data_IF_454886735617
#
_entry.id   IF_454886735617
#
_cell.length_a   1.000
_cell.length_b   1.000
_cell.length_c   1.000
_cell.angle_alpha   90.00
_cell.angle_beta   90.00
_cell.angle_gamma   90.00
#
_symmetry.space_group_name_H-M   'P 1'
#
loop_
_entity.id
_entity.type
_entity.pdbx_description
1 polymer ?
#
# COMPACT_ATOMS: atom_id res chain seq x y z
N UNK A 1 -41.77 -57.45 -48.96
CA UNK A 1 -40.78 -57.40 -49.19
C UNK A 1 -39.99 -56.86 -48.49
N UNK A 2 -39.19 -57.81 -47.49
CA UNK A 2 -38.62 -57.30 -46.51
C UNK A 2 -36.92 -56.65 -47.14
N UNK A 3 -36.71 -55.83 -46.14
CA UNK A 3 -35.19 -55.47 -46.22
C UNK A 3 -34.66 -55.12 -44.88
N UNK A 4 -33.61 -55.55 -44.36
CA UNK A 4 -32.77 -55.67 -43.27
C UNK A 4 -32.23 -54.80 -43.39
N UNK A 5 -32.31 -54.31 -41.84
CA UNK A 5 -30.92 -53.57 -41.35
C UNK A 5 -29.70 -53.96 -40.44
N UNK A 6 -28.49 -53.53 -41.19
CA UNK A 6 -27.56 -54.02 -40.62
C UNK A 6 -27.20 -53.50 -38.88
N UNK A 7 -27.04 -54.81 -37.92
CA UNK A 7 -26.24 -54.77 -36.92
C UNK A 7 -25.05 -54.65 -36.89
N UNK A 8 -24.24 -53.60 -37.19
CA UNK A 8 -23.07 -52.81 -36.46
C UNK A 8 -23.24 -51.42 -35.79
N UNK A 9 -23.82 -51.59 -34.62
CA UNK A 9 -24.05 -50.07 -34.04
C UNK A 9 -24.36 -50.14 -32.70
N UNK A 10 -23.33 -51.47 -32.02
CA UNK A 10 -23.32 -51.63 -30.40
C UNK A 10 -22.58 -52.15 -29.89
N UNK A 11 -21.08 -51.38 -30.18
CA UNK A 11 -19.91 -51.90 -29.20
C UNK A 11 -18.94 -50.96 -28.64
N UNK A 12 -19.36 -49.38 -28.91
CA UNK A 12 -18.52 -48.37 -28.64
C UNK A 12 -19.55 -47.20 -27.12
N UNK A 13 -20.04 -48.04 -26.49
CA UNK A 13 -20.37 -47.27 -25.21
C UNK A 13 -19.91 -48.07 -23.91
N UNK A 14 -18.86 -48.77 -23.91
CA UNK A 14 -18.78 -49.03 -22.82
C UNK A 14 -16.82 -49.31 -22.07
N UNK A 15 -16.61 -48.03 -22.52
CA UNK A 15 -15.09 -47.72 -22.37
C UNK A 15 -14.89 -45.86 -21.89
N UNK A 16 -16.01 -45.63 -20.99
CA UNK A 16 -15.79 -44.13 -20.68
C UNK A 16 -16.31 -43.84 -19.25
N UNK A 17 -15.74 -45.19 -18.51
CA UNK A 17 -15.98 -44.94 -17.41
C UNK A 17 -15.06 -45.65 -16.26
N UNK A 18 -14.07 -45.35 -16.12
CA UNK A 18 -13.01 -45.55 -15.42
C UNK A 18 -11.71 -45.05 -15.26
N UNK A 19 -12.04 -43.55 -15.22
CA UNK A 19 -10.59 -42.70 -14.99
C UNK A 19 -11.32 -41.32 -13.33
N UNK A 20 -11.92 -41.71 -12.82
CA UNK A 20 -12.60 -40.61 -11.44
C UNK A 20 -11.69 -41.28 -10.42
N UNK A 21 -9.98 -40.77 -10.48
CA UNK A 21 -9.39 -40.17 -9.68
C UNK A 21 -9.79 -39.68 -8.34
N UNK A 22 -9.70 -40.16 -7.16
CA UNK A 22 -10.48 -38.99 -6.05
C UNK A 22 -9.20 -37.88 -6.28
N UNK A 23 -9.67 -36.99 -6.62
CA UNK A 23 -8.98 -35.70 -6.40
C UNK A 23 -8.65 -35.30 -4.97
N UNK A 24 -7.58 -36.16 -4.07
CA UNK A 24 -6.93 -36.29 -2.92
C UNK A 24 -7.20 -34.63 -2.48
N UNK A 25 -8.04 -34.36 -1.63
CA UNK A 25 -8.40 -33.28 -0.43
C UNK A 25 -6.29 -32.94 -0.15
N UNK A 26 -6.11 -32.01 -1.20
CA UNK A 26 -4.65 -31.66 -0.13
C UNK A 26 -5.07 -31.14 0.89
N UNK A 27 -4.69 -31.91 2.08
CA UNK A 27 -5.02 -31.23 3.54
C UNK A 27 -4.12 -30.17 3.60
N UNK A 28 -4.70 -28.95 4.03
CA UNK A 28 -4.52 -27.67 4.66
C UNK A 28 -3.13 -27.98 5.52
N UNK A 29 -2.21 -27.34 4.88
CA UNK A 29 -0.40 -27.33 5.24
C UNK A 29 -1.06 -27.04 6.91
N UNK A 30 0.18 -28.16 8.04
CA UNK A 30 -0.07 -27.66 9.49
C UNK A 30 0.13 -26.12 9.77
N UNK A 31 0.79 -25.36 9.18
CA UNK A 31 1.20 -24.09 9.54
C UNK A 31 -0.30 -22.95 9.23
N UNK A 32 -1.02 -23.39 8.40
CA UNK A 32 -2.35 -23.02 8.07
C UNK A 32 -3.53 -23.18 9.80
N UNK A 33 -3.43 -24.55 10.25
CA UNK A 33 -4.12 -24.45 11.39
C UNK A 33 -3.60 -23.82 12.82
N UNK A 34 -2.07 -23.87 12.63
CA UNK A 34 -1.47 -22.91 13.95
C UNK A 34 -2.06 -21.79 13.61
N UNK A 35 -1.79 -20.87 12.33
CA UNK A 35 -2.19 -19.45 11.77
C UNK A 35 -3.40 -19.25 12.34
N UNK A 36 -4.41 -20.17 12.05
CA UNK A 36 -5.73 -20.24 12.37
C UNK A 36 -6.25 -19.93 13.92
N UNK A 37 -5.19 -19.85 14.85
CA UNK A 37 -5.15 -20.13 16.49
C UNK A 37 -4.39 -18.82 16.81
N UNK A 38 -3.93 -17.93 16.03
CA UNK A 38 -2.89 -17.04 16.17
C UNK A 38 -4.31 -15.49 16.87
N UNK A 39 -5.02 -15.28 16.55
CA UNK A 39 -5.83 -13.97 17.12
C UNK A 39 -7.28 -14.85 17.47
N UNK A 40 -7.95 -13.58 17.92
CA UNK A 40 -9.24 -14.37 18.77
C UNK A 40 -10.37 -13.72 18.08
N UNK A 41 -10.05 -12.28 17.13
CA UNK A 41 -10.71 -11.29 16.30
C UNK A 41 -11.61 -12.05 15.29
N UNK A 42 -12.47 -12.00 14.87
CA UNK A 42 -13.33 -12.49 13.33
C UNK A 42 -13.02 -12.75 12.35
N UNK A 43 -12.42 -11.09 12.30
CA UNK A 43 -11.79 -10.45 10.93
C UNK A 43 -10.15 -9.89 11.01
N UNK A 44 -9.66 -10.54 9.92
CA UNK A 44 -8.04 -10.07 9.88
C UNK A 44 -7.81 -10.12 8.59
N UNK A 45 -7.06 -9.61 8.15
CA UNK A 45 -5.57 -9.42 6.96
C UNK A 45 -4.71 -8.97 7.79
N UNK A 46 -3.33 -9.64 7.49
CA UNK A 46 -2.00 -9.08 7.55
C UNK A 46 -1.64 -8.84 5.76
N UNK A 47 -0.83 -8.17 5.49
CA UNK A 47 -0.10 -7.56 4.10
C UNK A 47 1.06 -7.35 4.59
N UNK A 48 1.64 -7.60 3.68
CA UNK A 48 3.24 -7.31 3.01
C UNK A 48 3.16 -5.55 1.95
N UNK A 49 3.70 -4.72 2.64
CA UNK A 49 3.24 -2.98 1.76
C UNK A 49 3.69 -3.02 0.88
N UNK A 50 4.90 -3.60 0.13
CA UNK A 50 5.50 -3.89 -0.73
C UNK A 50 4.86 -4.36 -1.94
N UNK A 51 4.75 -5.70 -2.12
CA UNK A 51 4.16 -6.72 -2.64
C UNK A 51 2.96 -6.50 -2.79
N UNK A 52 1.95 -6.47 -1.70
CA UNK A 52 0.69 -6.86 -1.46
C UNK A 52 0.78 -8.03 -1.02
N UNK A 53 1.41 -8.57 -1.17
CA UNK A 53 1.10 -10.46 -0.50
C UNK A 53 0.55 -10.20 0.68
N UNK A 54 -0.82 -11.34 0.91
CA UNK A 54 -1.74 -11.54 1.80
C UNK A 54 -1.09 -12.39 2.62
N UNK A 55 0.12 -12.18 4.01
CA UNK A 55 0.60 -12.73 4.57
C UNK A 55 -0.49 -14.08 5.49
N UNK A 56 -1.54 -13.69 6.36
CA UNK A 56 -2.55 -14.12 6.83
C UNK A 56 -3.94 -13.31 6.30
N UNK A 57 -5.05 -14.40 6.73
CA UNK A 57 -6.14 -13.92 6.44
C UNK A 57 -7.33 -14.95 7.44
N UNK A 58 -8.21 -13.96 8.09
CA UNK A 58 -9.73 -14.60 8.67
C UNK A 58 -10.26 -13.53 8.28
N UNK A 59 -11.60 -14.60 7.53
CA UNK A 59 -12.91 -13.77 6.80
C UNK A 59 -12.83 -12.51 6.27
N UNK A 60 -11.74 -12.48 5.28
CA UNK A 60 -10.79 -11.18 5.12
C UNK A 60 -11.94 -10.39 4.05
N UNK A 61 -12.98 -10.88 3.64
CA UNK A 61 -14.50 -10.06 2.59
C UNK A 61 -15.21 -10.30 2.74
N UNK A 62 -15.88 -10.61 4.26
CA UNK A 62 -16.90 -10.60 5.33
C UNK A 62 -17.25 -8.88 5.86
N UNK A 63 -17.95 -8.47 5.18
CA UNK A 63 -18.42 -6.73 5.55
C UNK A 63 -18.74 -6.49 6.77
N UNK A 64 -18.09 -5.30 7.42
CA UNK A 64 -17.97 -5.22 9.07
C UNK A 64 -18.68 -3.46 9.33
N UNK A 65 -18.98 -2.81 10.12
CA UNK A 65 -18.54 -1.64 10.15
C UNK A 65 -17.09 -1.61 10.84
N UNK A 66 -16.62 -0.55 10.02
CA UNK A 66 -15.06 -0.06 10.07
C UNK A 66 -15.68 0.78 11.46
N UNK A 67 -16.39 1.57 11.92
CA UNK A 67 -16.11 2.73 12.74
C UNK A 67 -15.02 3.81 12.52
N UNK A 68 -14.10 4.72 13.40
CA UNK A 68 -13.01 5.71 12.77
C UNK A 68 -11.89 5.24 11.60
N UNK A 69 -11.97 3.36 11.71
CA UNK A 69 -11.06 3.18 10.51
C UNK A 69 -11.68 4.03 9.49
N UNK A 70 -12.78 4.13 8.96
CA UNK A 70 -12.92 5.07 7.45
C UNK A 70 -12.30 6.32 7.20
N UNK A 71 -11.59 6.88 8.56
CA UNK A 71 -11.08 8.46 8.30
C UNK A 71 -9.44 7.62 7.76
N UNK A 72 -9.22 6.38 7.58
CA UNK A 72 -7.96 6.08 6.51
C UNK A 72 -8.26 6.40 4.97
N UNK A 73 -9.69 6.15 4.77
CA UNK A 73 -10.26 6.83 3.22
C UNK A 73 -10.49 8.41 3.52
N UNK A 74 -10.60 9.14 4.34
CA UNK A 74 -10.68 10.39 4.74
C UNK A 74 -9.37 11.47 4.50
N UNK A 75 -8.31 10.26 5.03
CA UNK A 75 -7.44 11.17 4.78
C UNK A 75 -6.59 10.69 3.59
N UNK A 76 -6.50 9.84 2.61
CA UNK A 76 -6.14 9.68 1.36
C UNK A 76 -6.56 10.55 0.86
N UNK A 77 -8.13 10.87 0.72
CA UNK A 77 -8.46 11.93 -0.22
C UNK A 77 -8.07 13.32 0.35
N UNK A 78 -7.89 13.61 1.56
CA UNK A 78 -6.84 14.73 1.94
C UNK A 78 -6.17 15.09 1.22
N UNK A 79 -4.99 13.87 1.72
CA UNK A 79 -3.83 14.22 0.87
C UNK A 79 -3.25 13.83 -0.88
N UNK A 80 -4.73 13.11 -1.54
CA UNK A 80 -5.11 13.16 -2.91
C UNK A 80 -4.91 14.96 -3.35
N UNK A 81 -5.73 15.64 -2.33
CA UNK A 81 -6.45 16.78 -2.65
C UNK A 81 -4.90 17.92 -2.11
N UNK A 82 -4.46 17.39 -1.37
CA UNK A 82 -2.45 18.51 -1.03
C UNK A 82 -1.73 17.84 -2.27
N UNK A 83 -1.60 16.81 -3.23
CA UNK A 83 -0.63 16.75 -3.99
C UNK A 83 -1.55 16.89 -5.32
N UNK A 84 -2.48 17.20 -5.54
CA UNK A 84 -3.17 17.85 -6.46
C UNK A 84 -2.85 19.34 -6.38
N UNK A 85 -2.38 19.76 -5.41
CA UNK A 85 -2.35 21.87 -5.21
C UNK A 85 -3.56 22.30 -4.98
N UNK A 86 -4.42 21.62 -4.57
CA UNK A 86 -6.24 22.33 -4.25
C UNK A 86 -5.59 22.32 -2.62
N UNK A 87 -4.88 21.58 -2.01
CA UNK A 87 -5.28 22.06 -0.48
C UNK A 87 -3.70 21.86 -0.56
N UNK A 88 -3.45 22.89 0.72
CA UNK A 88 -1.59 23.76 1.32
C UNK A 88 -1.85 23.00 2.24
N UNK A 89 -1.09 22.37 3.56
CA UNK A 89 -0.55 22.13 4.82
C UNK A 89 -0.73 23.65 5.61
N UNK A 90 -0.92 25.13 5.21
CA UNK A 90 -0.76 26.08 5.38
C UNK A 90 -2.57 26.83 5.56
N UNK A 91 -3.23 25.88 4.40
CA UNK A 91 -4.40 26.68 4.38
C UNK A 91 -5.62 26.63 5.38
N UNK A 92 -6.42 27.43 5.85
CA UNK A 92 -7.02 27.97 6.59
C UNK A 92 -8.58 27.14 6.71
N UNK A 93 -8.33 25.94 7.82
CA UNK A 93 -9.76 25.66 7.70
C UNK A 93 -11.00 25.72 8.79
N UNK A 94 -11.98 26.75 8.31
CA UNK A 94 -12.97 26.69 9.53
C UNK A 94 -14.13 26.04 9.36
N UNK A 95 -14.37 25.38 10.85
CA UNK A 95 -15.01 24.78 11.71
C UNK A 95 -16.91 25.43 11.39
N UNK A 96 -17.21 24.15 10.50
CA UNK A 96 -18.86 24.66 10.33
C UNK A 96 -19.76 24.66 12.15
N UNK A 97 -20.52 25.12 11.82
CA UNK A 97 -22.03 24.45 12.83
C UNK A 97 -22.07 23.67 12.89
N UNK A 98 -22.48 22.40 11.64
CA UNK A 98 -22.30 20.89 11.31
C UNK A 98 -20.69 19.88 12.14
N UNK A 99 -19.75 20.49 11.88
CA UNK A 99 -18.63 19.72 11.95
C UNK A 99 -18.48 20.09 13.52
N UNK A 100 -19.00 20.87 14.23
CA UNK A 100 -18.43 21.14 15.68
C UNK A 100 -19.78 20.38 16.73
N UNK A 101 -20.62 20.01 15.68
CA UNK A 101 -21.90 19.46 16.45
C UNK A 101 -21.63 17.83 16.24
N UNK A 102 -20.11 17.13 15.76
CA UNK A 102 -20.28 16.35 15.39
C UNK A 102 -19.90 15.26 17.23
N UNK A 103 -20.58 14.07 17.19
CA UNK A 103 -20.16 13.48 18.76
C UNK A 103 -19.29 12.68 18.16
N UNK A 104 -19.01 11.68 19.47
CA UNK A 104 -18.14 10.32 19.72
C UNK A 104 -16.35 11.12 20.10
N UNK A 105 -15.78 10.34 19.01
CA UNK A 105 -13.81 11.15 19.35
C UNK A 105 -14.19 12.68 18.90
N UNK A 106 -13.82 13.55 19.23
CA UNK A 106 -13.95 15.02 19.54
C UNK A 106 -12.29 15.47 19.79
N UNK A 107 -11.87 16.50 19.17
CA UNK A 107 -10.66 17.91 19.40
C UNK A 107 -11.67 18.89 20.15
N UNK A 108 -12.87 19.44 20.20
CA UNK A 108 -13.97 20.12 20.38
C UNK A 108 -13.33 21.36 19.91
N UNK A 109 -13.70 21.46 18.35
CA UNK A 109 -13.95 22.64 17.63
C UNK A 109 -14.89 23.60 17.80
N UNK A 110 -14.45 24.81 18.46
CA UNK A 110 -16.11 25.73 17.98
C UNK A 110 -15.96 25.77 16.73
N UNK A 111 -17.35 26.56 16.79
CA UNK A 111 -18.50 26.97 15.23
C UNK A 111 -17.45 28.63 15.05
N UNK A 112 -16.80 28.72 14.01
CA UNK A 112 -16.24 29.44 13.31
C UNK A 112 -14.57 29.47 13.24
N UNK A 113 -14.43 28.32 14.61
CA UNK A 113 -12.81 28.51 15.06
C UNK A 113 -11.98 27.55 13.42
N UNK A 114 -10.90 28.57 13.38
CA UNK A 114 -9.80 28.35 12.23
C UNK A 114 -8.59 27.35 12.67
N UNK A 115 -8.18 26.28 12.17
CA UNK A 115 -6.68 26.09 12.39
C UNK A 115 -6.39 25.94 10.89
N UNK A 116 -4.82 25.39 10.72
CA UNK A 116 -4.41 25.27 9.68
C UNK A 116 -4.87 23.69 9.21
N UNK A 117 -4.87 23.43 7.65
CA UNK A 117 -4.80 22.01 7.57
C UNK A 117 -3.72 20.88 7.92
N UNK A 118 -2.45 21.44 8.45
CA UNK A 118 -1.34 20.43 8.92
C UNK A 118 -2.02 20.00 10.83
N UNK A 119 -2.68 20.69 11.11
CA UNK A 119 -3.06 20.71 12.15
C UNK A 119 -4.50 19.85 12.24
N UNK A 120 -5.70 20.10 11.33
CA UNK A 120 -6.64 19.42 11.11
C UNK A 120 -6.21 17.87 11.12
N UNK A 121 -5.46 17.55 10.49
CA UNK A 121 -4.56 15.98 9.69
C UNK A 121 -4.18 15.72 10.97
N UNK A 122 -3.46 16.29 12.04
CA UNK A 122 -2.73 16.13 13.25
C UNK A 122 -4.29 15.00 14.05
N UNK A 123 -5.22 16.28 14.24
CA UNK A 123 -6.44 16.35 14.92
C UNK A 123 -7.53 14.79 14.63
N UNK A 124 -7.39 14.34 13.09
CA UNK A 124 -8.03 13.21 12.69
C UNK A 124 -6.70 11.92 12.88
N UNK A 125 -5.52 11.87 12.88
CA UNK A 125 -4.97 10.98 12.95
C UNK A 125 -4.58 10.54 14.18
N UNK A 126 -4.53 11.41 14.89
CA UNK A 126 -3.71 11.27 16.55
C UNK A 126 -4.86 10.98 17.30
N UNK A 127 -6.46 11.79 17.25
CA UNK A 127 -7.38 11.89 18.29
C UNK A 127 -8.49 11.19 17.73
N UNK A 128 -8.46 11.23 16.47
CA UNK A 128 -9.27 10.58 16.08
C UNK A 128 -10.23 11.48 15.70
N UNK A 129 -10.47 12.95 15.62
CA UNK A 129 -11.18 14.13 15.96
C UNK A 129 -12.68 13.99 14.76
N UNK A 130 -13.72 13.86 14.75
CA UNK A 130 -14.82 13.19 13.87
C UNK A 130 -15.07 14.72 13.26
N UNK A 131 -15.14 16.10 14.55
CA UNK A 131 -15.26 17.25 13.98
C UNK A 131 -14.09 17.47 13.28
N UNK A 132 -12.92 17.27 13.46
CA UNK A 132 -11.97 17.96 12.42
C UNK A 132 -12.26 17.35 11.12
N UNK A 133 -12.73 15.19 10.93
CA UNK A 133 -12.66 15.06 9.86
C UNK A 133 -14.12 15.72 8.78
N UNK A 134 -15.27 16.24 9.68
CA UNK A 134 -16.11 16.70 8.67
C UNK A 134 -15.66 18.00 8.00
N UNK A 135 -15.23 18.83 9.27
CA UNK A 135 -14.55 20.61 8.45
C UNK A 135 -13.36 20.07 7.61
N UNK A 136 -12.67 18.92 7.36
CA UNK A 136 -11.38 19.18 6.67
C UNK A 136 -12.56 18.43 5.13
N UNK A 137 -13.58 17.82 5.45
CA UNK A 137 -14.33 17.18 4.16
C UNK A 137 -15.01 17.73 3.63
N UNK A 138 -15.63 19.04 4.29
CA UNK A 138 -16.59 20.31 3.82
C UNK A 138 -15.59 20.76 2.80
N UNK A 139 -14.23 21.56 3.82
CA UNK A 139 -13.11 22.34 2.84
C UNK A 139 -12.94 21.50 1.61
N UNK A 140 -12.82 20.41 1.31
CA UNK A 140 -11.81 19.63 0.49
C UNK A 140 -13.07 19.76 -0.98
N UNK A 141 -14.54 19.12 -0.04
CA UNK A 141 -15.47 18.79 -1.46
C UNK A 141 -16.81 20.16 -1.33
N UNK A 142 -17.09 21.06 -0.32
CA UNK A 142 -18.02 21.67 -0.21
C UNK A 142 -18.98 20.97 0.68
N UNK A 143 -19.23 19.90 0.94
CA UNK A 143 -20.10 19.20 1.82
C UNK A 143 -19.56 17.66 2.10
N UNK A 144 -19.88 17.52 3.77
CA UNK A 144 -19.41 15.81 3.77
C UNK A 144 -20.34 15.06 2.78
N UNK A 145 -21.21 14.66 2.39
CA UNK A 145 -22.16 14.36 1.19
C UNK A 145 -21.21 14.31 0.14
N UNK A 146 -20.70 15.37 -0.90
CA UNK A 146 -20.08 15.43 -1.75
C UNK A 146 -18.47 14.67 -2.04
N UNK A 147 -18.17 14.90 -0.40
CA UNK A 147 -16.80 14.26 0.17
C UNK A 147 -17.03 12.91 0.17
N UNK A 148 -17.87 12.06 0.89
CA UNK A 148 -18.31 10.23 0.91
C UNK A 148 -18.57 10.33 -0.67
N UNK A 149 -19.27 11.23 -1.36
CA UNK A 149 -19.21 10.52 -2.88
C UNK A 149 -17.95 10.18 -3.55
N UNK A 150 -16.91 10.74 -3.17
CA UNK A 150 -15.35 10.73 -3.49
C UNK A 150 -15.20 9.60 -3.07
N UNK A 151 -15.01 9.54 -1.68
CA UNK A 151 -14.67 7.96 -0.69
C UNK A 151 -15.08 7.27 -1.64
N UNK A 152 -16.16 7.13 -1.91
CA UNK A 152 -16.97 5.60 -2.68
C UNK A 152 -16.18 5.19 -4.00
N UNK A 153 -16.12 6.88 -4.60
CA UNK A 153 -15.09 6.89 -6.17
C UNK A 153 -14.04 6.36 -5.51
N UNK A 154 -13.22 6.47 -4.95
CA UNK A 154 -11.81 6.31 -4.88
C UNK A 154 -11.30 5.24 -4.17
N UNK A 155 -12.45 4.00 -3.43
CA UNK A 155 -12.95 3.12 -2.81
C UNK A 155 -12.89 2.07 -4.23
N UNK A 156 -13.80 2.04 -5.07
CA UNK A 156 -13.63 1.69 -6.60
C UNK A 156 -12.43 1.77 -7.05
N UNK A 157 -11.81 2.83 -7.56
CA UNK A 157 -10.67 2.94 -7.97
C UNK A 157 -9.34 2.16 -7.41
N UNK A 158 -9.64 1.56 -6.15
CA UNK A 158 -8.61 0.85 -5.46
C UNK A 158 -8.97 -0.78 -5.30
N UNK A 159 -10.20 -0.79 -6.26
CA UNK A 159 -10.31 -2.18 -5.96
C UNK A 159 -11.47 -2.55 -4.82
N UNK A 160 -11.92 -2.18 -3.93
CA UNK A 160 -12.11 -2.61 -3.13
C UNK A 160 -13.67 -2.81 -3.25
N UNK A 161 -13.90 -3.98 -3.45
CA UNK A 161 -14.95 -4.93 -3.87
C UNK A 161 -16.38 -4.60 -2.49
N UNK A 162 -16.31 -4.68 -1.27
CA UNK A 162 -16.55 -4.92 -0.61
C UNK A 162 -17.02 -3.75 0.48
N UNK A 163 -16.64 -2.42 0.20
CA UNK A 163 -16.84 -1.43 0.70
C UNK A 163 -17.73 -0.35 0.22
N UNK A 164 -18.82 0.17 1.11
CA UNK A 164 -19.41 1.52 1.08
C UNK A 164 -19.44 2.49 2.26
N UNK A 165 -19.28 3.65 1.86
CA UNK A 165 -19.07 4.82 3.50
C UNK A 165 -20.23 5.31 3.19
N UNK A 166 -20.80 6.27 4.07
CA UNK A 166 -22.28 6.87 3.95
C UNK A 166 -21.84 8.24 5.44
N UNK A 167 -21.07 8.07 5.69
CA UNK A 167 -19.91 9.40 6.22
C UNK A 167 -18.51 9.03 6.55
N UNK A 168 -18.03 10.54 6.22
CA UNK A 168 -16.60 10.70 6.28
C UNK A 168 -15.70 10.27 7.90
N UNK A 169 -16.13 10.08 8.82
CA UNK A 169 -15.70 9.68 10.10
C UNK A 169 -15.81 8.37 10.75
N UNK A 170 -17.00 7.53 10.45
CA UNK A 170 -17.51 6.22 10.95
C UNK A 170 -18.06 6.75 11.93
N UNK A 171 -19.01 7.04 12.06
CA UNK A 171 -19.59 7.43 13.36
C UNK A 171 -21.30 6.79 13.32
N UNK A 172 -21.10 6.50 11.86
CA UNK A 172 -23.11 6.19 11.35
C UNK A 172 -23.12 4.79 12.02
N UNK A 173 -24.40 4.61 12.56
CA UNK A 173 -24.53 2.98 13.03
C UNK A 173 -25.53 2.31 11.49
N UNK A 174 -25.40 2.91 10.62
CA UNK A 174 -26.22 2.44 9.32
C UNK A 174 -25.43 0.95 9.10
N UNK A 175 -26.34 -0.05 8.43
CA UNK A 175 -25.53 -0.83 7.63
C UNK A 175 -24.75 -0.62 6.70
N UNK A 176 -25.76 0.26 6.29
CA UNK A 176 -24.81 0.43 4.60
C UNK A 176 -22.81 0.72 5.11
N UNK A 177 -22.66 1.28 6.06
CA UNK A 177 -21.78 1.53 6.15
C UNK A 177 -20.75 0.61 6.41
N UNK A 178 -19.98 0.10 5.39
CA UNK A 178 -19.18 -1.07 6.02
C UNK A 178 -17.82 -1.29 5.00
N UNK A 179 -17.07 -2.16 5.44
CA UNK A 179 -15.59 -2.45 4.70
C UNK A 179 -15.60 -4.07 5.03
N UNK A 180 -14.47 -4.46 4.61
CA UNK A 180 -13.64 -5.57 5.21
C UNK A 180 -12.44 -5.66 5.48
N UNK A 181 -11.75 -6.46 6.14
CA UNK A 181 -10.18 -7.10 6.93
C UNK A 181 -9.66 -6.57 5.59
N UNK A 182 -9.80 -7.11 4.18
CA UNK A 182 -9.11 -6.62 2.88
C UNK A 182 -9.16 -5.58 2.39
N UNK A 183 -10.23 -4.68 2.37
CA UNK A 183 -10.49 -3.40 1.86
C UNK A 183 -9.95 -2.67 2.88
N UNK A 184 -9.49 -2.95 4.09
CA UNK A 184 -8.58 -1.74 5.07
C UNK A 184 -7.37 -2.04 4.67
N UNK A 185 -6.73 -3.27 4.42
CA UNK A 185 -5.74 -3.28 4.27
C UNK A 185 -4.80 -2.98 2.94
N UNK A 186 -5.79 -2.50 1.52
CA UNK A 186 -5.66 -2.19 0.60
C UNK A 186 -5.87 -0.85 0.45
N UNK A 187 -6.62 -0.05 1.47
CA UNK A 187 -6.55 1.45 1.98
C UNK A 187 -5.86 2.01 2.63
N UNK A 188 -5.24 1.05 3.79
CA UNK A 188 -3.97 1.59 4.53
C UNK A 188 -2.41 1.01 3.77
N UNK A 189 -2.70 0.08 2.70
CA UNK A 189 -1.18 0.26 2.08
C UNK A 189 -0.88 1.52 0.94
N UNK A 190 -2.23 1.77 0.43
CA UNK A 190 -2.33 3.25 -0.76
C UNK A 190 -1.82 3.91 0.18
N UNK A 191 -2.53 4.48 1.25
CA UNK A 191 -2.42 5.70 2.49
C UNK A 191 -0.60 5.92 2.41
N UNK A 192 -0.09 5.00 2.94
CA UNK A 192 1.50 4.87 3.62
C UNK A 192 2.73 4.34 2.40
N UNK A 193 2.26 4.18 1.00
CA UNK A 193 2.95 3.76 -0.18
C UNK A 193 2.33 5.31 -1.09
N UNK A 194 1.79 5.85 -1.33
CA UNK A 194 1.38 6.97 -2.09
C UNK A 194 1.54 8.04 -1.23
N UNK A 195 1.26 8.16 0.51
CA UNK A 195 1.42 9.72 1.18
C UNK A 195 2.14 8.86 2.43
N UNK A 196 3.71 8.80 2.77
CA UNK A 196 4.51 8.04 3.57
C UNK A 196 4.43 8.95 4.78
N UNK A 197 4.36 10.54 4.15
CA UNK A 197 4.17 11.79 5.66
C UNK A 197 3.25 11.50 6.27
N UNK A 198 2.43 10.61 6.08
CA UNK A 198 1.08 10.55 6.97
C UNK A 198 1.70 9.74 8.33
N UNK A 199 2.51 8.80 8.04
CA UNK A 199 3.74 7.87 8.81
C UNK A 199 4.16 9.25 10.51
N UNK A 200 4.53 9.82 9.79
CA UNK A 200 4.93 11.47 10.33
C UNK A 200 3.96 11.55 11.68
N UNK A 201 2.91 11.96 11.29
CA UNK A 201 2.10 12.00 11.83
C UNK A 201 1.31 10.89 12.93
N UNK A 202 1.21 9.60 12.36
CA UNK A 202 0.64 8.80 12.85
C UNK A 202 1.34 8.08 13.93
N UNK A 203 2.57 8.35 13.92
CA UNK A 203 3.37 7.94 15.10
C UNK A 203 3.78 8.48 16.39
N UNK A 204 3.07 9.93 16.39
CA UNK A 204 3.27 10.55 17.25
C UNK A 204 1.99 10.69 18.22
N UNK A 205 2.72 10.01 19.79
CA UNK A 205 1.78 9.88 20.79
C UNK A 205 1.17 10.73 21.58
N UNK A 206 2.00 12.27 21.58
CA UNK A 206 1.32 13.04 22.04
C UNK A 206 1.73 14.52 21.57
N UNK A 207 0.77 15.33 21.37
CA UNK A 207 1.33 16.59 20.84
C UNK A 207 -0.06 17.52 21.26
N UNK A 208 0.38 18.78 21.17
CA UNK A 208 -0.35 20.00 22.05
C UNK A 208 -0.99 20.73 20.52
N UNK A 209 -1.85 20.84 20.83
CA UNK A 209 -2.86 21.80 20.04
C UNK A 209 -2.82 23.29 20.29
N UNK A 210 -3.50 24.02 20.14
CA UNK A 210 -4.00 25.90 20.53
C UNK A 210 -5.34 26.11 19.78
N UNK A 211 -6.18 25.90 20.83
CA UNK A 211 -7.46 26.30 20.30
C UNK A 211 -7.66 27.67 20.37
N UNK A 212 -8.16 28.83 19.18
CA UNK A 212 -7.81 29.98 19.26
C UNK A 212 -9.65 29.98 18.81
N UNK A 213 -10.31 30.53 19.81
CA UNK A 213 -11.59 31.14 19.89
C UNK A 213 -12.27 32.34 20.35
N UNK A 214 -13.64 32.62 20.05
CA UNK A 214 -13.67 34.18 20.39
C UNK A 214 -13.58 34.06 22.31
N UNK A 215 -13.58 33.09 23.21
CA UNK A 215 -13.21 32.84 24.28
C UNK A 215 -11.73 32.89 25.22
N UNK A 216 -10.97 33.36 24.33
CA UNK A 216 -9.60 33.30 24.32
C UNK A 216 -8.55 31.95 23.21
N UNK A 217 -7.45 31.78 23.88
CA UNK A 217 -6.72 31.05 23.38
C UNK A 217 -6.54 29.34 24.56
N UNK A 218 -6.36 28.30 24.53
CA UNK A 218 -6.67 27.09 25.27
C UNK A 218 -5.78 26.30 24.66
N UNK A 219 -4.99 25.22 25.35
CA UNK A 219 -4.36 24.71 24.84
C UNK A 219 -5.01 23.01 24.96
N UNK A 220 -4.88 22.32 24.10
CA UNK A 220 -5.41 20.97 24.26
C UNK A 220 -4.16 19.48 23.77
N UNK A 221 -4.33 18.69 24.43
CA UNK A 221 -3.38 17.58 23.96
C UNK A 221 -4.05 16.75 23.51
N UNK A 222 -3.58 16.18 21.82
CA UNK A 222 -3.73 15.26 21.75
C UNK A 222 -3.15 14.10 21.67
N UNK A 223 -3.81 12.80 22.00
CA UNK A 223 -3.57 12.06 22.53
C UNK A 223 -3.61 10.78 21.36
N UNK A 224 -2.99 10.12 20.98
CA UNK A 224 -2.82 8.82 20.31
C UNK A 224 -3.93 8.19 20.14
N UNK A 225 -4.55 7.16 19.62
CA UNK A 225 -5.93 5.89 20.38
C UNK A 225 -4.74 4.55 20.33
N UNK A 226 -4.04 4.62 19.04
CA UNK A 226 -3.03 3.38 18.92
C UNK A 226 -2.13 3.25 19.95
N UNK A 227 -2.27 2.28 21.21
CA UNK A 227 -1.54 1.93 22.16
C UNK A 227 -0.08 0.95 21.86
N UNK A 228 -0.34 0.42 20.43
CA UNK A 228 1.11 0.08 20.17
C UNK A 228 2.18 0.74 19.70
N UNK A 229 2.50 1.97 19.37
CA UNK A 229 3.29 2.81 19.77
C UNK A 229 4.17 3.14 20.86
N UNK A 230 3.51 2.23 21.89
CA UNK A 230 4.44 2.05 23.07
C UNK A 230 4.42 1.05 23.52
N UNK A 231 3.85 -0.14 23.01
CA UNK A 231 4.27 -1.21 23.30
C UNK A 231 4.39 -2.15 22.04
N UNK A 232 4.53 -1.74 20.83
CA UNK A 232 5.25 -2.67 20.17
C UNK A 232 6.38 -2.03 19.42
N UNK A 233 7.77 -2.79 18.73
CA UNK A 233 8.71 -2.30 18.75
C UNK A 233 8.42 -1.76 16.92
N UNK A 234 8.91 -1.03 16.40
CA UNK A 234 8.61 -0.30 14.75
C UNK A 234 7.19 -0.13 14.48
N UNK A 235 6.24 0.10 15.70
CA UNK A 235 4.90 0.73 15.12
C UNK A 235 4.82 1.95 14.89
N UNK A 236 4.25 2.06 13.44
CA UNK A 236 4.37 3.25 13.02
C UNK A 236 2.87 3.98 12.39
N UNK A 237 2.02 3.61 13.21
CA UNK A 237 0.28 4.23 13.40
C UNK A 237 -0.55 2.63 13.05
N UNK A 238 -1.42 2.55 12.55
CA UNK A 238 -2.52 3.99 12.07
C UNK A 238 -3.36 4.41 12.22
N UNK A 239 -4.50 3.13 12.19
CA UNK A 239 -5.65 3.65 13.12
C UNK A 239 -6.31 2.76 14.02
N UNK A 240 -7.47 3.39 14.56
CA UNK A 240 -8.05 2.94 15.30
C UNK A 240 -9.66 2.69 15.53
N UNK A 241 -10.32 2.01 15.41
CA UNK A 241 -11.89 2.63 15.90
C UNK A 241 -12.81 1.82 16.70
N UNK A 242 -13.93 2.29 17.24
CA UNK A 242 -14.58 1.17 17.97
C UNK A 242 -15.75 2.00 18.37
N UNK A 243 -17.43 1.36 17.71
CA UNK A 243 -18.58 1.84 17.85
C UNK A 243 -19.30 0.49 18.70
N UNK A 244 -20.31 0.43 18.89
CA UNK A 244 -21.38 -0.50 19.80
C UNK A 244 -21.22 -2.06 18.82
N UNK A 245 -21.73 -1.54 17.52
CA UNK A 245 -21.66 -2.59 16.27
C UNK A 245 -20.41 -3.00 15.68
N UNK A 246 -19.46 -1.96 15.97
CA UNK A 246 -18.02 -2.28 14.98
C UNK A 246 -17.05 -2.82 16.25
N UNK A 247 -17.75 -2.80 17.28
CA UNK A 247 -16.56 -3.97 18.44
C UNK A 247 -14.93 -2.66 18.34
N UNK A 248 -14.07 -3.38 18.33
CA UNK A 248 -13.12 -2.67 18.42
C UNK A 248 -12.26 -3.40 17.08
N UNK A 249 -11.94 -2.47 16.10
CA UNK A 249 -10.86 -2.34 15.29
C UNK A 249 -9.35 -1.68 15.15
N UNK A 250 -8.91 -1.93 14.26
CA UNK A 250 -7.52 -1.49 13.92
C UNK A 250 -6.97 -1.50 12.91
N UNK A 251 -6.39 -0.96 12.22
CA UNK A 251 -5.16 -1.19 11.63
C UNK A 251 -3.74 -0.80 11.64
N UNK A 252 -3.03 -1.47 12.07
CA UNK A 252 -1.79 -1.54 12.77
C UNK A 252 -0.49 -1.25 11.68
N UNK A 253 0.64 -0.44 11.61
CA UNK A 253 1.04 -0.67 10.49
C UNK A 253 2.50 -0.55 11.24
N UNK A 254 3.64 -1.31 10.87
CA UNK A 254 4.44 -1.49 11.79
C UNK A 254 6.04 -1.47 10.62
N UNK A 255 7.38 -1.36 11.04
CA UNK A 255 8.62 -1.82 10.20
C UNK A 255 9.83 -2.68 11.08
N UNK A 256 10.36 -3.10 10.68
CA UNK A 256 11.60 -3.91 10.73
C UNK A 256 12.57 -4.23 9.90
N UNK A 257 13.74 -4.12 9.79
CA UNK A 257 14.60 -4.40 8.92
C UNK A 257 14.51 -3.98 7.88
N UNK A 258 13.41 -2.78 7.38
CA UNK A 258 13.36 -2.65 5.68
C UNK A 258 12.45 -2.89 5.41
N UNK A 259 11.52 -3.84 6.17
CA UNK A 259 10.13 -4.65 5.86
C UNK A 259 9.26 -3.87 6.81
N UNK A 260 8.12 -3.53 5.95
CA UNK A 260 6.36 -2.87 6.47
C UNK A 260 5.64 -3.50 6.30
N UNK A 261 4.97 -3.90 7.34
CA UNK A 261 3.69 -4.64 7.40
C UNK A 261 2.65 -4.05 7.78
N UNK A 262 0.96 -4.90 7.39
CA UNK A 262 0.27 -3.99 7.74
C UNK A 262 -0.99 -4.68 8.20
N UNK A 263 -1.15 -4.88 9.67
CA UNK A 263 -2.32 -6.11 9.95
C UNK A 263 -3.51 -5.29 10.25
N UNK A 264 -4.78 -5.15 9.66
CA UNK A 264 -6.27 -5.01 9.88
C UNK A 264 -6.75 -6.43 10.41
N UNK A 265 -7.13 -5.42 11.61
CA UNK A 265 -8.49 -6.47 12.65
C UNK A 265 -9.56 -5.63 12.70
N UNK A 266 -10.80 -6.45 12.83
CA UNK A 266 -11.85 -6.11 12.90
C UNK A 266 -13.10 -6.79 13.68
N UNK A 267 -13.38 -5.84 14.73
CA UNK A 267 -14.64 -6.45 15.54
C UNK A 267 -13.88 -7.68 16.47
N UNK A 268 -12.73 -7.46 16.99
CA UNK A 268 -12.19 -7.87 18.14
C UNK A 268 -13.58 -7.61 19.63
N UNK A 269 -13.42 -8.71 20.16
CA UNK A 269 -14.82 -8.44 21.46
C UNK A 269 -14.22 -7.48 22.16
N UNK A 270 -12.57 -7.03 22.78
CA UNK A 270 -12.49 -5.83 23.52
C UNK A 270 -11.06 -5.15 22.98
N UNK A 271 -10.75 -3.75 23.71
CA UNK A 271 -9.94 -2.69 23.32
C UNK A 271 -7.89 -3.70 23.11
N UNK A 272 -8.01 -4.80 24.26
CA UNK A 272 -6.56 -5.43 24.96
C UNK A 272 -6.54 -6.22 23.31
N UNK A 273 -7.76 -7.20 22.94
CA UNK A 273 -7.54 -8.30 22.15
C UNK A 273 -7.45 -7.91 20.75
N UNK A 274 -7.60 -6.22 20.60
CA UNK A 274 -7.29 -6.06 19.08
C UNK A 274 -5.83 -5.83 19.14
N UNK A 275 -5.16 -5.24 20.11
CA UNK A 275 -3.98 -4.59 20.24
C UNK A 275 -3.17 -6.08 20.29
N UNK A 276 -3.31 -7.43 21.04
CA UNK A 276 -2.52 -8.61 20.98
C UNK A 276 -2.80 -9.15 19.59
N UNK A 277 -3.72 -9.17 18.81
CA UNK A 277 -4.44 -9.52 17.89
C UNK A 277 -3.24 -9.22 16.53
N UNK A 278 -2.96 -7.92 16.28
CA UNK A 278 -2.63 -7.42 15.93
C UNK A 278 -0.89 -7.63 15.67
N UNK A 279 -0.34 -6.81 17.23
CA UNK A 279 1.26 -7.79 17.60
C UNK A 279 1.59 -8.76 16.95
N UNK A 280 0.20 -10.40 17.61
CA UNK A 280 0.48 -11.35 17.56
C UNK A 280 0.53 -11.67 15.29
N UNK A 281 -0.08 -11.20 14.69
CA UNK A 281 0.00 -11.28 13.35
C UNK A 281 1.18 -10.85 12.58
N UNK A 282 1.73 -8.86 13.40
CA UNK A 282 2.64 -8.54 12.36
C UNK A 282 4.01 -9.28 13.15
N UNK A 283 4.33 -10.05 14.61
CA UNK A 283 5.33 -11.12 14.88
C UNK A 283 5.57 -12.11 14.07
N UNK A 284 4.22 -12.49 13.49
CA UNK A 284 4.10 -13.73 12.46
C UNK A 284 4.76 -13.69 10.87
N UNK A 285 4.34 -12.13 10.54
CA UNK A 285 4.75 -11.44 9.16
C UNK A 285 6.14 -11.09 8.78
N UNK A 286 6.51 -10.66 10.21
CA UNK A 286 7.96 -10.38 10.05
C UNK A 286 9.12 -11.70 10.41
N UNK A 287 8.34 -13.16 11.14
CA UNK A 287 9.46 -13.93 10.74
C UNK A 287 9.13 -15.29 9.88
N UNK A 288 7.96 -14.46 8.71
CA UNK A 288 8.21 -14.89 7.20
C UNK A 288 8.66 -14.87 6.38
N UNK A 289 8.91 -12.99 6.46
CA UNK A 289 9.44 -12.08 5.77
C UNK A 289 10.72 -11.89 5.60
N UNK A 290 11.69 -12.16 4.60
CA UNK A 290 13.26 -11.69 4.79
C UNK A 290 13.53 -10.69 3.77
N UNK A 291 14.17 -9.81 3.84
CA UNK A 291 14.69 -8.41 2.80
C UNK A 291 16.01 -8.99 2.04
N UNK A 292 16.15 -9.10 0.85
CA UNK A 292 17.49 -9.11 0.12
C UNK A 292 17.70 -7.96 -0.45
N UNK A 293 18.93 -6.95 -0.24
CA UNK A 293 19.14 -5.75 -1.08
C UNK A 293 20.38 -5.70 -1.47
N UNK A 294 20.89 -5.59 -2.27
CA UNK A 294 21.83 -5.64 -3.15
C UNK A 294 22.37 -3.97 -3.16
N UNK A 295 23.29 -4.00 -2.17
CA UNK A 295 24.34 -2.48 -1.76
C UNK A 295 25.32 -2.86 -2.60
N UNK A 296 26.01 -4.15 -2.99
CA UNK A 296 27.45 -4.24 -3.67
C UNK A 296 26.69 -4.05 -5.38
N UNK A 297 26.41 -3.03 -5.73
CA UNK A 297 26.57 -3.16 -7.00
C UNK A 297 27.50 -3.28 -8.24
N UNK A 298 28.25 -4.14 -8.96
CA UNK A 298 29.49 -3.95 -9.26
C UNK A 298 29.67 -3.05 -10.74
N UNK A 299 30.39 -1.90 -10.60
CA UNK A 299 30.74 -0.70 -12.03
C UNK A 299 30.52 -1.43 -13.21
N UNK A 300 29.78 -0.55 -13.81
CA UNK A 300 28.88 -1.22 -15.38
C UNK A 300 30.18 -0.53 -15.93
N UNK A 301 30.61 -1.61 -17.09
CA UNK A 301 31.30 -1.46 -18.28
C UNK A 301 30.81 0.31 -18.93
N UNK A 302 31.49 0.90 -19.61
CA UNK A 302 30.64 1.60 -20.76
C UNK A 302 30.09 0.95 -22.08
N UNK A 303 28.90 1.10 -22.75
CA UNK A 303 28.62 0.54 -23.50
C UNK A 303 28.66 1.10 -25.40
N UNK A 304 29.46 0.19 -26.10
CA UNK A 304 29.77 0.65 -27.54
C UNK A 304 28.91 1.08 -28.10
N UNK A 305 28.85 2.34 -29.00
CA UNK A 305 27.75 3.30 -29.36
C UNK A 305 28.36 3.66 -30.74
N UNK A 306 27.21 2.89 -31.67
CA UNK A 306 27.76 3.19 -33.06
C UNK A 306 26.78 4.83 -33.67
N UNK A 307 27.66 5.36 -34.76
CA UNK A 307 26.88 6.14 -35.44
C UNK A 307 27.02 7.47 -34.01
N UNK A 308 27.29 7.60 -33.01
CA UNK A 308 27.60 8.70 -32.25
C UNK A 308 28.26 9.67 -32.40
N UNK A 309 28.37 10.55 -31.93
CA UNK A 309 29.06 11.93 -31.81
C UNK A 309 30.39 11.32 -30.18
N UNK A 310 30.29 9.98 -30.05
CA UNK A 310 31.13 9.52 -28.82
C UNK A 310 30.79 8.08 -28.98
N UNK A 311 32.01 7.54 -29.02
CA UNK A 311 31.93 5.98 -29.46
C UNK A 311 31.32 4.90 -28.31
N UNK A 312 31.42 5.75 -26.97
CA UNK A 312 30.74 4.78 -25.30
C UNK A 312 30.27 5.58 -25.04
N UNK A 313 29.00 5.21 -24.34
CA UNK A 313 28.14 5.37 -23.12
C UNK A 313 28.07 5.18 -21.80
N UNK A 314 28.63 5.70 -20.67
CA UNK A 314 28.78 5.37 -19.65
C UNK A 314 27.05 5.05 -19.36
N UNK A 315 26.71 3.75 -18.54
CA UNK A 315 25.88 2.97 -18.11
C UNK A 315 25.38 2.88 -16.33
N UNK A 316 24.46 3.41 -16.10
CA UNK A 316 24.20 4.11 -14.52
C UNK A 316 23.22 2.16 -14.24
N UNK A 317 22.72 2.19 -13.13
CA UNK A 317 21.27 1.48 -12.27
C UNK A 317 20.48 2.79 -12.20
N UNK A 318 19.11 2.29 -12.44
CA UNK A 318 18.16 3.05 -12.02
C UNK A 318 17.86 2.40 -10.20
N UNK A 319 18.68 2.80 -8.98
CA UNK A 319 18.69 2.70 -7.82
C UNK A 319 19.27 1.70 -7.40
N UNK A 320 18.62 0.74 -6.48
CA UNK A 320 18.76 -0.27 -5.99
C UNK A 320 18.19 -1.30 -5.85
N UNK A 321 18.16 -2.92 -5.73
CA UNK A 321 17.64 -3.91 -6.31
C UNK A 321 17.34 -4.37 -4.70
N UNK A 322 15.98 -4.41 -4.54
CA UNK A 322 15.15 -5.07 -3.46
C UNK A 322 14.35 -6.22 -3.41
N UNK A 323 14.11 -7.26 -2.87
CA UNK A 323 13.38 -8.24 -3.00
C UNK A 323 12.96 -8.59 -1.22
N UNK A 324 11.53 -8.99 -1.45
CA UNK A 324 10.76 -9.80 -0.22
C UNK A 324 10.42 -10.60 -0.68
N UNK A 325 11.38 -11.94 0.03
CA UNK A 325 10.41 -13.28 0.16
C UNK A 325 9.44 -13.03 1.78
N UNK A 326 8.41 -13.38 1.38
CA UNK A 326 7.45 -13.85 2.13
C UNK A 326 6.64 -14.86 2.36
N UNK A 327 7.71 -16.24 1.92
CA UNK A 327 7.10 -17.27 2.31
C UNK A 327 8.00 -18.21 3.27
N UNK A 328 8.96 -17.64 3.82
CA UNK A 328 9.63 -17.93 4.79
C UNK A 328 11.12 -18.49 4.49
N UNK A 329 11.37 -18.40 2.66
CA UNK A 329 12.89 -18.67 2.08
C UNK A 329 13.53 -17.41 2.75
N UNK A 330 15.09 -17.92 2.43
CA UNK A 330 16.02 -17.02 2.66
C UNK A 330 16.48 -16.82 1.60
N UNK A 331 16.67 -15.12 0.89
CA UNK A 331 16.84 -15.32 -0.16
C UNK A 331 18.52 -15.02 -0.28
N UNK A 332 18.52 -16.59 0.03
CA UNK A 332 20.44 -17.03 -0.11
C UNK A 332 20.91 -17.01 -1.68
N UNK A 333 22.42 -16.90 -1.90
CA UNK A 333 22.99 -17.85 -3.12
C UNK A 333 21.72 -16.88 -4.91
N UNK A 334 21.76 -15.61 -4.13
CA UNK A 334 21.02 -15.08 -5.27
C UNK A 334 22.36 -14.93 -6.32
N UNK A 335 21.67 -15.18 -7.92
CA UNK A 335 22.54 -14.79 -8.97
C UNK A 335 21.93 -13.86 -9.78
N UNK A 336 22.72 -12.98 -10.46
CA UNK A 336 22.90 -12.31 -10.54
C UNK A 336 23.37 -12.26 -12.53
N UNK A 337 22.42 -11.71 -12.94
CA UNK A 337 22.72 -11.75 -14.94
C UNK A 337 22.33 -10.72 -15.43
N UNK A 338 23.71 -9.78 -16.30
CA UNK A 338 23.77 -8.78 -16.68
C UNK A 338 22.98 -8.97 -17.82
N UNK A 339 21.94 -8.20 -18.61
CA UNK A 339 20.96 -8.37 -19.76
C UNK A 339 21.26 -7.06 -20.84
N UNK A 340 22.44 -6.77 -21.16
CA UNK A 340 22.76 -5.67 -22.04
C UNK A 340 22.73 -6.12 -23.39
N UNK A 341 22.69 -5.31 -24.88
CA UNK A 341 23.03 -4.97 -26.00
C UNK A 341 24.48 -4.86 -25.79
N UNK A 342 25.50 -5.47 -27.10
CA UNK A 342 26.63 -5.66 -26.98
C UNK A 342 27.07 -4.14 -27.39
N UNK A 343 26.09 -3.42 -28.71
CA UNK A 343 26.49 -2.32 -29.13
C UNK A 343 25.15 -1.74 -29.33
N UNK A 344 24.97 -0.34 -29.02
CA UNK A 344 23.77 0.26 -29.70
C UNK A 344 23.89 1.34 -30.74
N UNK A 345 23.12 2.23 -31.25
CA UNK A 345 23.25 3.29 -32.51
C UNK A 345 22.64 4.48 -31.71
N UNK A 346 23.57 4.97 -31.81
CA UNK A 346 23.25 6.64 -31.41
C UNK A 346 21.75 7.02 -32.37
N UNK A 347 21.09 8.20 -32.10
CA UNK A 347 21.02 8.87 -30.48
C UNK A 347 20.64 7.83 -29.41
N UNK A 348 21.34 8.15 -28.70
CA UNK A 348 20.75 7.60 -26.61
C UNK A 348 20.42 9.27 -26.16
N UNK A 349 19.15 8.58 -25.17
CA UNK A 349 18.89 10.30 -24.24
C UNK A 349 19.69 9.51 -22.73
N UNK A 350 19.96 10.37 -22.05
CA UNK A 350 20.08 10.09 -20.71
C UNK A 350 18.54 9.88 -20.22
N UNK A 351 19.33 8.90 -18.89
CA UNK A 351 17.78 7.95 -18.20
C UNK A 351 17.14 7.11 -18.62
N UNK A 352 16.84 6.82 -20.75
CA UNK A 352 16.44 5.92 -21.02
C UNK A 352 17.07 4.23 -21.10
N UNK A 353 16.09 3.83 -20.52
CA UNK A 353 16.62 2.48 -20.49
C UNK A 353 17.80 1.92 -21.55
N UNK A 354 18.88 1.07 -20.98
CA UNK A 354 19.93 0.57 -21.90
C UNK A 354 19.72 -1.01 -21.67
N UNK A 355 18.67 -1.76 -20.62
CA UNK A 355 19.20 -2.92 -20.52
C UNK A 355 18.63 -3.18 -19.11
N UNK A 356 18.77 -4.73 -18.22
CA UNK A 356 18.39 -4.80 -17.03
C UNK A 356 19.25 -5.76 -16.85
N UNK A 357 19.62 -5.35 -14.82
CA UNK A 357 20.02 -6.50 -14.35
C UNK A 357 19.26 -7.45 -13.90
N UNK A 358 19.17 -8.57 -14.18
CA UNK A 358 18.06 -9.73 -13.33
C UNK A 358 18.83 -10.73 -12.45
N UNK A 359 18.01 -10.94 -11.80
CA UNK A 359 18.27 -11.59 -10.25
C UNK A 359 16.71 -12.64 -10.37
N UNK A 360 17.96 -14.09 -10.02
CA UNK A 360 17.31 -15.25 -9.77
C UNK A 360 17.99 -15.98 -8.00
N UNK A 361 17.11 -16.66 -7.87
CA UNK A 361 16.83 -17.50 -6.68
C UNK A 361 16.69 -19.27 -6.57
N UNK A 362 17.12 -19.60 -6.65
CA UNK A 362 17.07 -21.65 -7.41
C UNK A 362 16.41 -21.26 -8.58
N UNK A 363 17.08 -20.82 -9.74
CA UNK A 363 16.92 -20.65 -10.70
C UNK A 363 15.25 -19.84 -11.16
N UNK A 364 14.68 -19.82 -10.17
CA UNK A 364 13.29 -18.48 -10.24
C UNK A 364 13.92 -16.89 -10.63
N UNK A 365 13.45 -16.53 -11.67
CA UNK A 365 13.93 -15.00 -11.27
C UNK A 365 12.93 -14.55 -10.50
N UNK A 366 13.42 -13.68 -9.31
CA UNK A 366 13.10 -12.61 -8.06
C UNK A 366 12.72 -11.46 -8.94
N UNK A 367 13.36 -11.03 -10.07
CA UNK A 367 13.07 -9.36 -10.19
C UNK A 367 14.48 -9.13 -11.16
N UNK A 368 14.74 -7.48 -11.30
CA UNK A 368 15.44 -7.29 -12.07
C UNK A 368 15.71 -5.63 -11.75
N UNK A 369 16.50 -4.98 -11.89
CA UNK A 369 16.85 -3.82 -12.00
C UNK A 369 17.12 -3.09 -13.39
N UNK A 370 16.73 -2.11 -13.25
CA UNK A 370 16.83 -1.20 -15.07
C UNK A 370 18.21 -0.49 -14.84
N UNK A 371 19.19 -0.40 -16.28
CA UNK A 371 20.09 -0.20 -16.40
C UNK A 371 19.62 1.08 -17.12
N UNK A 372 20.59 2.42 -17.22
CA UNK A 372 19.68 3.52 -17.98
C UNK A 372 21.27 3.78 -18.67
N UNK A 373 20.95 4.87 -19.67
CA UNK A 373 22.11 5.77 -20.46
C UNK A 373 22.61 6.44 -19.09
N UNK A 374 24.05 6.86 -19.23
CA UNK A 374 24.35 8.13 -18.36
C UNK A 374 24.59 9.46 -18.68
N UNK A 375 24.63 9.39 -19.75
CA UNK A 375 24.49 10.37 -20.71
C UNK A 375 23.16 10.70 -21.82
N UNK A 376 22.99 11.97 -22.29
CA UNK A 376 22.67 11.93 -24.08
C UNK A 376 23.74 12.06 -25.07
N UNK A 377 23.71 11.22 -26.13
CA UNK A 377 24.43 10.96 -27.26
C UNK A 377 23.82 11.36 -28.07
N UNK A 378 24.25 12.67 -29.21
CA UNK A 378 23.70 12.86 -30.43
C UNK A 378 24.20 11.50 -31.66
N UNK A 379 23.72 11.40 -32.58
CA UNK A 379 24.20 11.21 -34.02
C UNK A 379 24.96 11.43 -34.49
N UNK A 380 26.22 11.36 -34.71
CA UNK A 380 27.42 11.99 -35.62
C UNK A 380 26.59 12.34 -36.67
N UNK A 381 26.81 14.03 -36.78
CA UNK A 381 26.76 14.51 -38.32
C UNK A 381 28.12 14.21 -39.68
N UNK A 382 27.78 14.83 -40.12
CA UNK A 382 29.07 14.82 -41.75
C UNK A 382 30.83 15.54 -40.86
N UNK A 383 30.24 16.47 -40.20
CA UNK A 383 31.25 17.43 -39.54
C UNK A 383 32.39 16.57 -38.65
N UNK A 384 31.39 15.66 -37.80
CA UNK A 384 31.87 15.08 -36.73
C UNK A 384 32.95 13.55 -37.52
N UNK A 385 31.90 12.88 -38.75
CA UNK A 385 32.80 11.72 -39.09
C UNK A 385 34.32 12.32 -39.63
N UNK A 386 34.34 13.72 -40.76
CA UNK A 386 35.49 14.35 -41.33
C UNK A 386 36.66 14.71 -40.17
N UNK A 387 35.83 14.40 -39.32
CA UNK A 387 37.53 15.26 -37.75
C UNK A 387 38.08 13.90 -37.26
N UNK A 388 37.07 12.99 -37.25
CA UNK A 388 37.49 11.43 -36.83
C UNK A 388 38.38 10.96 -37.88
N UNK A 389 38.05 11.05 -39.05
CA UNK A 389 38.55 11.00 -40.21
C UNK A 389 40.34 11.60 -40.11
N UNK A 390 40.41 13.12 -40.04
CA UNK A 390 41.56 13.85 -39.84
C UNK A 390 42.28 13.30 -39.07
N UNK A 391 42.07 13.23 -37.76
CA UNK A 391 42.64 12.61 -36.37
C UNK A 391 43.18 11.41 -36.50
N UNK A 392 42.59 10.55 -37.60
CA UNK A 392 42.93 8.66 -37.37
C UNK A 392 44.01 8.94 -38.73
N UNK A 393 44.50 10.13 -39.06
CA UNK A 393 45.48 9.78 -40.55
C UNK A 393 46.38 10.77 -39.75
N UNK A 394 46.65 11.54 -38.81
CA UNK A 394 47.63 12.55 -38.28
C UNK A 394 47.94 11.82 -37.12
N UNK A 395 47.95 10.71 -36.79
CA UNK A 395 48.19 9.36 -35.95
C UNK A 395 49.54 8.26 -36.93
#
# INVERSE_FOLDING_TARGET
MKRSVPERFLTWILALCLALTPVGVRGEPEDSAKAQQLIEAPGAVLMEKETGTVLYSRDPDTRRSPASITKIMTLILIFDAIREGTLHLEDIITTSAYARSMGGSQVFLEEGEKQNAETMIKCIVIASGNDASVAMAEHVAGTEQAFVERMNERAKDLGMKNTHFVDCCGLTESQDHYTTPYDIALMSRELISRYPEVLTYSSVWMEDITHVTRKGSSKFTLTNTNKLLRSYEGCMGLKTGSTSIAKYCLSAVAERNGITLIASVMAAPDPKTRFRDAAALLNYGFSKCTLYLDDALEPLKPMKLRKGVKEQVPLVYKGKFRYISTDGTKPDNVRKKLVLPKEQNAPVKKGQKAGVQEYYQDGKKIGSLDILYGETIKRAGYHDWLERTCQAFLL
#
